data_IF_872511713719
#
_entry.id   IF_872511713719
#
_cell.length_a   1.000
_cell.length_b   1.000
_cell.length_c   1.000
_cell.angle_alpha   90.00
_cell.angle_beta   90.00
_cell.angle_gamma   90.00
#
_symmetry.space_group_name_H-M   'P 1'
#
loop_
_entity.id
_entity.type
_entity.pdbx_description
1 polymer ?
#
# COMPACT_ATOMS: atom_id res chain seq x y z
N UNK A 1 17.94 0.93 37.83
CA UNK A 1 18.08 0.96 35.82
C UNK A 1 18.43 2.16 35.91
N UNK A 2 20.31 1.93 34.94
CA UNK A 2 20.89 2.55 34.91
C UNK A 2 20.56 2.94 33.64
N UNK A 3 21.17 4.34 32.64
CA UNK A 3 20.92 5.85 32.02
C UNK A 3 20.97 4.86 30.41
N UNK A 4 22.10 3.79 30.70
CA UNK A 4 22.19 2.79 29.20
C UNK A 4 21.28 1.71 28.80
N UNK A 5 20.61 1.19 30.09
CA UNK A 5 19.55 0.04 30.17
C UNK A 5 18.13 0.99 29.40
N UNK A 6 17.69 2.32 30.16
CA UNK A 6 17.02 2.51 29.84
C UNK A 6 16.86 2.80 28.31
N UNK A 7 18.23 3.06 27.60
CA UNK A 7 18.36 4.11 26.25
C UNK A 7 18.01 2.74 25.62
N UNK A 8 19.04 1.58 25.62
CA UNK A 8 18.68 -0.10 25.01
C UNK A 8 16.93 -0.27 24.89
N UNK A 9 16.53 -0.23 26.30
CA UNK A 9 14.92 -0.48 26.14
C UNK A 9 14.46 0.28 25.20
N UNK A 10 14.47 2.00 24.77
CA UNK A 10 13.67 3.07 24.38
C UNK A 10 14.14 2.55 22.85
N UNK A 11 15.92 1.91 22.38
CA UNK A 11 15.94 1.58 21.25
C UNK A 11 15.12 0.56 21.10
N UNK A 12 14.97 -0.48 21.62
CA UNK A 12 14.26 -1.74 20.87
C UNK A 12 12.81 -1.60 21.08
N UNK A 13 11.95 -0.35 21.76
CA UNK A 13 10.50 -0.29 21.46
C UNK A 13 10.56 0.41 19.92
N UNK A 14 11.91 1.15 19.59
CA UNK A 14 11.77 2.25 18.62
C UNK A 14 11.60 0.96 17.67
N UNK A 15 12.53 -0.04 17.68
CA UNK A 15 12.97 -0.65 16.42
C UNK A 15 11.73 -1.82 16.36
N UNK A 16 11.11 -2.40 17.19
CA UNK A 16 10.01 -3.42 17.35
C UNK A 16 8.89 -2.70 16.83
N UNK A 17 8.53 -1.43 16.84
CA UNK A 17 7.51 0.03 16.34
C UNK A 17 7.75 -0.24 15.07
N UNK A 18 8.96 -0.20 14.46
CA UNK A 18 9.50 0.47 13.06
C UNK A 18 9.21 -1.19 12.48
N UNK A 19 9.89 -1.78 12.81
CA UNK A 19 9.63 -3.16 12.28
C UNK A 19 8.06 -3.72 11.80
N UNK A 20 7.18 -3.45 13.49
CA UNK A 20 5.50 -3.48 12.95
C UNK A 20 4.95 -2.94 11.39
N UNK A 21 5.24 -1.65 11.18
CA UNK A 21 5.54 -0.49 10.52
C UNK A 21 5.30 -0.83 9.42
N UNK A 22 6.68 -0.98 8.70
CA UNK A 22 6.80 -1.49 7.69
C UNK A 22 6.90 -3.06 7.39
N UNK A 23 6.44 -4.03 7.99
CA UNK A 23 5.50 -5.48 7.93
C UNK A 23 4.27 -4.88 7.40
N UNK A 24 3.62 -3.82 7.93
CA UNK A 24 2.39 -3.29 7.36
C UNK A 24 2.14 -2.43 6.04
N UNK A 25 3.70 -1.97 5.94
CA UNK A 25 3.84 -1.03 5.12
C UNK A 25 4.12 -2.57 3.91
N UNK A 26 4.18 -3.87 3.46
CA UNK A 26 4.22 -4.44 2.34
C UNK A 26 2.94 -5.06 2.35
N UNK A 27 2.02 -5.01 3.33
CA UNK A 27 0.38 -5.51 3.23
C UNK A 27 -0.75 -4.39 2.32
N UNK A 28 -1.64 -5.00 2.52
CA UNK A 28 -2.73 -4.58 2.28
C UNK A 28 -3.36 -3.36 2.77
N UNK A 29 -3.05 -3.59 3.96
CA UNK A 29 -3.33 -2.21 4.84
C UNK A 29 -3.19 -1.15 4.54
N UNK A 30 -2.13 -0.64 4.15
CA UNK A 30 -2.04 0.15 3.59
C UNK A 30 -2.95 1.07 2.72
N UNK A 31 -3.67 0.26 2.48
CA UNK A 31 -4.91 0.98 1.57
C UNK A 31 -6.02 1.55 2.73
N UNK A 32 -6.07 1.60 4.08
CA UNK A 32 -6.77 1.63 5.58
C UNK A 32 -5.54 2.90 5.76
N UNK A 33 -4.45 3.40 5.29
CA UNK A 33 -3.96 4.62 5.83
C UNK A 33 -4.45 5.63 5.59
N UNK A 34 -4.08 6.91 6.37
CA UNK A 34 -4.20 8.32 5.91
C UNK A 34 -2.90 9.01 6.22
N UNK A 35 -3.11 10.26 5.52
CA UNK A 35 -1.34 10.94 5.74
C UNK A 35 -1.11 11.27 6.81
N UNK A 36 -2.22 10.98 8.04
CA UNK A 36 -1.26 10.92 9.79
C UNK A 36 -0.74 9.85 9.86
N UNK A 37 -1.31 8.74 9.67
CA UNK A 37 -0.92 7.53 9.34
C UNK A 37 0.82 7.92 9.04
N UNK A 38 0.79 8.03 7.92
CA UNK A 38 1.97 7.97 7.08
C UNK A 38 2.73 8.65 7.58
N UNK A 39 2.44 10.06 7.76
CA UNK A 39 3.67 11.11 8.91
C UNK A 39 3.88 10.58 9.79
N UNK A 40 3.29 9.55 10.66
CA UNK A 40 3.71 9.00 11.87
C UNK A 40 4.37 7.86 11.78
N UNK A 41 4.39 7.12 10.67
CA UNK A 41 5.30 6.30 10.44
C UNK A 41 6.96 6.56 9.66
N UNK A 42 6.73 7.74 9.12
CA UNK A 42 7.72 8.43 8.69
C UNK A 42 8.61 9.04 9.83
N UNK A 43 7.82 9.74 10.61
CA UNK A 43 8.36 9.88 11.89
C UNK A 43 9.11 8.86 12.62
N UNK A 44 8.38 8.01 13.13
CA UNK A 44 9.36 6.44 13.40
C UNK A 44 10.14 6.11 12.59
N UNK A 45 10.48 6.60 11.43
CA UNK A 45 11.42 5.73 10.38
C UNK A 45 13.08 6.70 10.86
N UNK A 46 12.78 8.36 10.97
CA UNK A 46 13.12 9.10 11.04
C UNK A 46 13.97 9.24 12.52
N UNK A 47 13.17 8.83 13.72
CA UNK A 47 13.49 8.68 14.98
C UNK A 47 14.11 7.32 15.50
N UNK A 48 14.05 6.19 13.94
CA UNK A 48 15.20 4.74 14.85
C UNK A 48 16.44 5.19 13.62
N UNK A 49 16.21 6.02 12.66
CA UNK A 49 17.92 6.54 11.92
C UNK A 49 18.79 7.00 13.10
N UNK A 50 18.09 8.35 13.91
CA UNK A 50 19.00 8.87 14.82
C UNK A 50 19.41 8.40 15.94
N UNK A 51 18.57 7.44 16.62
CA UNK A 51 18.66 6.38 17.27
C UNK A 51 20.16 5.40 17.39
N UNK A 52 19.89 5.09 15.71
CA UNK A 52 20.84 4.05 15.63
C UNK A 52 22.12 4.31 14.85
N UNK A 53 22.35 6.34 14.91
CA UNK A 53 23.20 6.90 14.89
C UNK A 53 24.19 7.39 15.92
N UNK A 54 23.56 7.67 17.21
CA UNK A 54 23.53 8.23 18.28
C UNK A 54 24.50 7.21 19.26
N UNK A 55 23.55 5.15 19.15
CA UNK A 55 24.07 4.43 19.70
C UNK A 55 25.70 3.14 19.47
N UNK A 56 26.34 2.87 20.04
CA UNK A 56 27.60 2.35 19.53
C UNK A 56 26.93 1.24 19.05
N UNK A 57 27.54 1.00 17.94
CA UNK A 57 27.57 -0.71 17.04
C UNK A 57 27.19 -1.79 18.24
N UNK A 58 28.22 -2.38 19.06
CA UNK A 58 28.31 -3.12 20.18
C UNK A 58 26.95 -3.01 20.83
N UNK A 59 26.30 -1.74 21.44
CA UNK A 59 25.11 -1.86 21.52
C UNK A 59 23.61 -2.06 20.91
N UNK A 60 24.15 -1.57 19.63
CA UNK A 60 22.81 -2.26 18.60
C UNK A 60 22.60 -3.71 18.50
N UNK A 61 23.77 -3.99 18.00
CA UNK A 61 24.10 -5.76 18.14
C UNK A 61 23.40 -6.18 19.06
N UNK A 62 23.27 -6.04 20.31
CA UNK A 62 22.94 -6.66 21.64
C UNK A 62 21.32 -6.11 21.63
N UNK A 63 20.75 -5.36 21.27
CA UNK A 63 19.80 -4.47 21.18
C UNK A 63 18.80 -5.65 20.13
N UNK A 64 19.69 -5.47 18.74
CA UNK A 64 19.00 -6.28 17.94
C UNK A 64 18.60 -8.07 18.13
N UNK A 65 19.81 -8.59 18.88
CA UNK A 65 19.28 -9.89 19.05
C UNK A 65 18.53 -9.86 19.91
N UNK A 66 18.04 -9.08 20.77
CA UNK A 66 16.36 -8.42 21.53
C UNK A 66 14.92 -8.55 20.71
N UNK A 67 15.84 -7.71 19.82
CA UNK A 67 14.70 -7.55 18.60
C UNK A 67 13.83 -8.68 18.09
N UNK A 68 14.89 -9.94 17.52
CA UNK A 68 14.79 -11.18 16.83
C UNK A 68 13.81 -11.84 17.72
N UNK A 69 14.34 -11.84 18.79
CA UNK A 69 13.40 -12.38 19.71
C UNK A 69 12.03 -12.37 19.97
N UNK A 70 11.58 -10.65 20.09
CA UNK A 70 10.55 -10.03 20.23
C UNK A 70 9.76 -10.01 19.05
N UNK A 71 9.80 -9.79 18.08
CA UNK A 71 9.72 -9.55 16.68
C UNK A 71 8.61 -10.41 16.41
N UNK A 72 7.16 -10.11 15.79
CA UNK A 72 6.38 -10.76 15.19
C UNK A 72 6.36 -10.95 13.67
N UNK A 73 7.24 -10.38 13.49
CA UNK A 73 7.85 -10.49 12.14
C UNK A 73 9.03 -10.70 11.82
N UNK A 74 9.69 -10.56 10.54
CA UNK A 74 10.91 -10.80 10.13
C UNK A 74 11.69 -9.37 10.64
N UNK A 75 12.10 -8.82 11.57
CA UNK A 75 13.05 -7.35 11.11
C UNK A 75 14.20 -7.22 10.41
N UNK A 76 13.98 -6.06 9.54
CA UNK A 76 14.99 -5.64 8.64
C UNK A 76 16.59 -5.88 9.37
N UNK A 77 17.16 -5.69 8.55
CA UNK A 77 18.54 -6.01 9.20
C UNK A 77 19.24 -5.01 9.41
N UNK A 78 20.88 -4.76 10.42
CA UNK A 78 20.97 -3.51 11.22
C UNK A 78 21.49 -2.44 10.40
N UNK A 79 21.70 -2.77 9.07
CA UNK A 79 22.11 -1.55 8.29
C UNK A 79 20.93 -1.23 7.54
N UNK A 80 19.95 -1.51 7.63
CA UNK A 80 18.69 -1.52 6.70
C UNK A 80 18.00 -0.43 7.55
N UNK A 81 18.05 -0.58 9.43
CA UNK A 81 17.56 0.23 10.33
C UNK A 81 18.49 1.39 10.06
N UNK A 82 19.72 1.69 9.97
CA UNK A 82 20.42 2.68 9.77
C UNK A 82 20.15 3.32 8.41
N UNK A 83 19.05 2.90 7.28
CA UNK A 83 18.55 3.90 6.17
C UNK A 83 16.88 3.84 6.64
N UNK A 84 16.45 3.81 7.32
CA UNK A 84 14.87 3.03 7.80
C UNK A 84 13.99 3.86 6.98
N UNK A 85 14.67 5.34 7.13
CA UNK A 85 13.53 6.71 6.17
C UNK A 85 13.41 5.98 5.08
N UNK A 86 14.63 5.59 4.00
CA UNK A 86 14.57 5.02 2.74
C UNK A 86 13.71 3.86 2.49
N UNK A 87 13.93 2.88 3.55
CA UNK A 87 13.11 1.86 3.15
C UNK A 87 11.92 2.11 3.35
N UNK A 88 11.28 3.03 4.47
CA UNK A 88 9.77 3.03 4.64
C UNK A 88 9.15 3.51 2.80
N UNK A 89 9.95 4.04 2.68
CA UNK A 89 9.42 5.04 0.95
C UNK A 89 9.51 4.03 0.14
N UNK A 90 10.78 3.31 -0.03
CA UNK A 90 10.86 2.32 -0.87
C UNK A 90 9.87 1.15 -0.70
N UNK A 91 9.76 0.91 0.33
CA UNK A 91 8.84 -0.40 0.21
C UNK A 91 7.47 0.22 0.19
N UNK A 92 6.92 1.41 0.62
CA UNK A 92 5.39 2.05 0.29
C UNK A 92 5.35 2.32 -1.44
N UNK A 93 6.41 2.99 -2.15
CA UNK A 93 6.28 3.13 -3.29
C UNK A 93 6.42 1.95 -4.16
N UNK A 94 6.72 0.58 -3.73
CA UNK A 94 6.20 -0.89 -3.83
C UNK A 94 4.75 -1.21 -3.73
N UNK A 95 4.03 -0.85 -2.94
CA UNK A 95 2.98 -1.68 -2.39
C UNK A 95 1.68 -0.88 -3.31
N UNK A 96 0.87 -1.79 -3.96
CA UNK A 96 0.11 -1.89 -5.41
C UNK A 96 -1.25 -1.30 -3.80
N UNK A 97 -1.48 -1.54 -3.05
CA UNK A 97 -2.46 -0.91 -2.20
C UNK A 97 -2.71 0.22 -1.75
N UNK A 98 -1.49 1.12 -2.07
CA UNK A 98 -0.73 2.65 -1.67
C UNK A 98 -2.02 3.60 -2.49
N UNK A 99 -2.82 4.47 -2.09
CA UNK A 99 -3.20 5.08 -2.20
C UNK A 99 -2.88 6.43 -3.38
N UNK A 100 -3.99 7.09 -3.86
CA UNK A 100 -2.98 8.09 -4.59
C UNK A 100 -2.63 9.79 -4.08
N UNK A 101 -3.65 9.69 -3.03
CA UNK A 101 -3.56 10.85 -1.77
C UNK A 101 -1.76 10.63 -1.04
N UNK A 102 -1.97 9.09 -0.49
CA UNK A 102 -0.29 8.71 0.06
C UNK A 102 0.68 8.81 -0.96
N UNK A 103 0.08 8.49 -2.18
CA UNK A 103 1.79 8.69 -3.11
C UNK A 103 1.70 10.38 -3.87
N UNK A 104 1.36 10.72 -3.43
CA UNK A 104 1.11 12.27 -3.53
C UNK A 104 1.71 12.88 -2.57
N UNK A 105 1.52 12.44 -1.28
CA UNK A 105 1.97 13.15 -0.26
C UNK A 105 3.62 12.62 -0.23
N UNK A 106 3.50 11.15 -0.57
CA UNK A 106 5.27 10.49 -0.44
C UNK A 106 6.25 11.35 -1.44
N UNK A 107 5.72 12.00 -2.86
CA UNK A 107 6.65 12.00 -3.45
C UNK A 107 6.81 13.45 -3.47
N UNK A 108 5.59 14.54 -2.48
CA UNK A 108 6.21 15.89 -2.02
C UNK A 108 7.26 15.97 -1.44
N UNK A 109 6.92 14.83 -0.71
CA UNK A 109 7.61 15.10 0.96
C UNK A 109 9.09 14.13 0.88
N UNK A 110 9.66 12.97 0.04
CA UNK A 110 10.44 12.22 0.05
C UNK A 110 11.57 13.23 -1.01
N UNK A 111 13.03 13.75 0.13
CA UNK A 111 13.81 14.15 -0.92
C UNK A 111 15.12 12.90 -1.04
N UNK A 112 15.36 12.92 -2.65
CA UNK A 112 15.88 11.54 -2.77
C UNK A 112 17.50 12.06 -2.51
N UNK A 113 18.14 11.12 -2.19
CA UNK A 113 19.92 11.28 -1.37
C UNK A 113 20.12 11.80 -2.38
N UNK A 114 21.32 13.04 -2.77
CA UNK A 114 22.05 13.96 -3.36
C UNK A 114 23.41 13.39 -3.18
N UNK A 115 23.40 12.09 -3.16
CA UNK A 115 25.01 11.67 -3.46
C UNK A 115 25.52 11.19 -4.99
N UNK A 116 26.13 12.17 -5.51
CA UNK A 116 26.94 11.99 -6.58
C UNK A 116 26.48 12.16 -8.06
N UNK A 117 27.11 13.43 -8.70
CA UNK A 117 27.44 13.09 -9.89
C UNK A 117 26.46 13.33 -10.99
N UNK A 118 25.36 14.19 -11.82
CA UNK A 118 25.06 14.17 -13.53
C UNK A 118 24.24 13.15 -13.73
N UNK A 119 23.15 12.70 -13.62
CA UNK A 119 21.87 12.30 -14.36
C UNK A 119 20.81 12.31 -13.86
N UNK A 120 20.03 13.42 -12.59
CA UNK A 120 19.46 13.51 -12.29
C UNK A 120 17.62 13.56 -12.33
N UNK A 121 17.35 13.50 -13.91
CA UNK A 121 16.58 13.55 -14.90
C UNK A 121 16.28 12.25 -15.18
N UNK A 122 16.91 11.51 -15.22
CA UNK A 122 16.64 10.31 -16.21
C UNK A 122 16.56 9.21 -14.87
N UNK A 123 16.54 9.19 -13.71
CA UNK A 123 16.63 7.87 -12.71
C UNK A 123 15.29 8.48 -12.26
N UNK A 124 14.75 10.07 -11.78
CA UNK A 124 13.28 10.13 -10.92
C UNK A 124 12.51 9.54 -12.35
N UNK A 125 12.62 9.61 -13.43
CA UNK A 125 11.73 8.81 -14.29
C UNK A 125 11.47 7.33 -14.71
N UNK A 126 12.77 7.00 -14.61
CA UNK A 126 13.02 5.53 -14.37
C UNK A 126 12.64 4.57 -13.20
N UNK A 127 12.65 5.77 -12.03
CA UNK A 127 12.33 4.67 -10.65
C UNK A 127 10.29 5.73 -10.11
N UNK A 128 10.70 6.07 -10.79
CA UNK A 128 8.73 6.79 -11.00
C UNK A 128 8.07 5.69 -12.23
N UNK A 129 8.71 5.44 -13.37
CA UNK A 129 8.13 4.47 -14.33
C UNK A 129 8.45 3.16 -13.99
N UNK A 130 9.01 2.61 -12.64
CA UNK A 130 8.97 1.42 -12.15
C UNK A 130 8.13 1.53 -10.96
N UNK A 131 8.12 2.51 -10.08
CA UNK A 131 7.14 2.41 -9.57
C UNK A 131 5.49 2.96 -9.34
N UNK A 132 5.81 3.67 -10.39
CA UNK A 132 4.47 4.02 -10.91
C UNK A 132 3.79 3.25 -11.79
N UNK A 133 4.21 2.31 -12.09
CA UNK A 133 3.54 1.66 -13.44
C UNK A 133 2.40 0.87 -12.82
N UNK A 134 3.09 0.17 -11.92
CA UNK A 134 2.10 -0.57 -10.62
C UNK A 134 0.61 0.05 -10.16
N UNK A 135 0.81 1.19 -9.91
CA UNK A 135 -0.15 2.71 -9.26
C UNK A 135 -1.26 2.58 -10.52
N UNK A 136 -0.82 3.11 -11.76
CA UNK A 136 -1.21 3.22 -12.87
C UNK A 136 -2.12 2.06 -13.89
N UNK A 137 -1.52 1.05 -13.30
CA UNK A 137 -2.12 -0.31 -13.86
C UNK A 137 -3.20 -0.78 -12.63
N UNK A 138 -2.47 -0.34 -11.60
CA UNK A 138 -3.74 -1.04 -10.24
C UNK A 138 -5.11 -0.46 -10.95
N UNK A 139 -5.26 0.94 -11.01
CA UNK A 139 -6.57 2.13 -11.14
C UNK A 139 -6.58 1.83 -12.40
N UNK A 140 -6.25 1.26 -13.68
CA UNK A 140 -6.95 0.79 -14.90
C UNK A 140 -7.68 -0.75 -14.71
N UNK A 141 -7.11 -1.40 -13.65
CA UNK A 141 -7.28 -3.01 -13.71
C UNK A 141 -8.82 -2.63 -12.29
N UNK A 142 -8.49 -1.79 -11.73
CA UNK A 142 -10.05 -0.99 -11.02
C UNK A 142 -11.00 -0.53 -11.43
N UNK A 143 -10.68 0.17 -12.51
CA UNK A 143 -11.46 1.25 -13.07
C UNK A 143 -12.44 -0.17 -14.66
N UNK A 144 -11.32 -1.06 -15.43
CA UNK A 144 -11.84 -2.87 -15.74
C UNK A 144 -12.58 -3.54 -14.89
N UNK A 145 -12.64 -3.90 -13.53
CA UNK A 145 -13.25 -4.53 -12.43
C UNK A 145 -14.38 -3.99 -12.46
N UNK A 146 -14.56 -2.60 -11.87
CA UNK A 146 -15.84 -1.74 -11.83
C UNK A 146 -16.67 -1.53 -13.35
N UNK A 147 -15.65 -1.74 -14.34
CA UNK A 147 -16.42 -1.65 -15.51
C UNK A 147 -17.29 -2.63 -16.00
N UNK A 148 -16.73 -4.46 -15.45
CA UNK A 148 -16.74 -5.65 -15.81
C UNK A 148 -18.00 -5.50 -14.80
N UNK A 149 -18.47 -5.24 -13.50
CA UNK A 149 -19.11 -5.70 -12.48
C UNK A 149 -20.28 -4.47 -13.59
N UNK A 150 -20.07 -3.48 -13.49
CA UNK A 150 -21.44 -2.00 -14.12
C UNK A 150 -21.83 -3.13 -15.47
N UNK A 151 -20.88 -3.36 -16.30
CA UNK A 151 -21.85 -4.14 -17.35
C UNK A 151 -22.55 -5.33 -17.15
N UNK A 152 -22.16 -6.14 -15.96
CA UNK A 152 -22.64 -7.32 -15.96
C UNK A 152 -23.96 -7.15 -14.89
N UNK A 153 -24.35 -6.33 -14.30
CA UNK A 153 -25.47 -6.03 -13.52
C UNK A 153 -26.55 -5.19 -14.84
N UNK A 154 -25.63 -4.25 -15.72
CA UNK A 154 -26.62 -4.22 -17.23
C UNK A 154 -26.86 -5.43 -18.13
N UNK A 155 -26.43 -6.32 -18.06
CA UNK A 155 -26.29 -7.96 -18.98
C UNK A 155 -27.60 -8.10 -18.01
N UNK A 156 -27.38 -8.65 -16.10
CA UNK A 156 -28.61 -9.11 -15.54
C UNK A 156 -29.60 -8.26 -15.69
N UNK A 157 -29.71 -6.99 -16.04
CA UNK A 157 -31.22 -6.14 -16.14
C UNK A 157 -31.80 -6.24 -17.41
N UNK A 158 -30.44 -6.62 -18.51
CA UNK A 158 -31.34 -7.21 -19.66
C UNK A 158 -31.86 -8.39 -20.05
N UNK A 159 -31.60 -9.30 -18.90
CA UNK A 159 -31.99 -10.80 -19.49
C UNK A 159 -33.14 -10.61 -18.48
N UNK A 160 -33.51 -9.99 -16.98
CA UNK A 160 -34.59 -9.75 -16.82
C UNK A 160 -35.77 -9.16 -17.18
N UNK A 161 -35.36 -8.10 -18.08
CA UNK A 161 -36.07 -7.25 -18.91
C UNK A 161 -37.02 -8.02 -20.49
N UNK A 162 -36.03 -8.61 -20.87
CA UNK A 162 -36.36 -9.48 -21.92
C UNK A 162 -37.27 -10.49 -21.82
N UNK A 163 -36.79 -11.64 -20.59
CA UNK A 163 -37.45 -12.46 -20.53
C UNK A 163 -39.18 -11.61 -19.91
N UNK A 164 -39.13 -10.62 -19.32
CA UNK A 164 -40.59 -10.22 -19.16
C UNK A 164 -41.31 -9.51 -20.27
N UNK A 165 -40.40 -9.42 -21.65
CA UNK A 165 -41.23 -9.24 -22.63
C UNK A 165 -41.79 -10.62 -23.19
N UNK A 166 -40.72 -11.46 -23.47
CA UNK A 166 -41.41 -12.90 -24.28
C UNK A 166 -42.52 -13.41 -23.43
N UNK A 167 -42.81 -13.37 -22.12
CA UNK A 167 -44.09 -13.32 -21.47
C UNK A 167 -45.05 -12.79 -21.54
N UNK A 168 -45.07 -12.01 -22.35
CA UNK A 168 -46.26 -11.28 -22.52
C UNK A 168 -46.65 -11.06 -24.31
N UNK A 169 -45.61 -11.63 -24.66
CA UNK A 169 -45.95 -11.93 -25.82
C UNK A 169 -46.69 -13.44 -26.75
N UNK A 170 -46.84 -14.00 -25.93
CA UNK A 170 -47.31 -15.44 -26.07
C UNK A 170 -48.73 -15.51 -25.70
N UNK A 171 -49.77 -14.34 -24.92
CA UNK A 171 -51.23 -14.57 -24.47
C UNK A 171 -51.56 -13.76 -25.46
N UNK A 172 -51.72 -13.81 -26.58
CA UNK A 172 -52.80 -12.33 -27.22
C UNK A 172 -52.31 -13.45 -29.01
N UNK A 173 -52.35 -14.59 -29.21
CA UNK A 173 -53.01 -15.41 -30.12
C UNK A 173 -54.02 -16.37 -30.58
N UNK A 174 -55.08 -16.37 -29.36
CA UNK A 174 -56.12 -17.41 -29.92
C UNK A 174 -57.17 -16.77 -29.29
N UNK A 175 -57.85 -15.80 -29.76
CA UNK A 175 -59.39 -16.02 -30.05
C UNK A 175 -60.13 -15.25 -31.37
N UNK A 176 -60.53 -15.95 -32.35
CA UNK A 176 -61.69 -15.70 -33.27
C UNK A 176 -61.47 -15.77 -34.39
N UNK A 177 -62.20 -17.37 -34.44
CA UNK A 177 -62.98 -17.43 -36.05
C UNK A 177 -63.88 -18.15 -35.39
N UNK A 178 -65.09 -17.59 -35.69
CA UNK A 178 -66.47 -18.32 -35.72
C UNK A 178 -67.47 -16.92 -35.67
N UNK A 179 -68.07 -16.41 -36.99
CA UNK A 179 -69.51 -16.44 -37.18
C UNK A 179 -69.36 -15.72 -38.53
N UNK A 180 -70.11 -16.49 -39.75
CA UNK A 180 -70.44 -15.91 -40.63
C UNK A 180 -71.43 -16.71 -41.16
N UNK A 181 -72.94 -16.38 -41.05
CA UNK A 181 -74.48 -17.13 -41.24
C UNK A 181 -74.54 -18.37 -41.55
#
# INVERSE_FOLDING_TARGET
MNASQLQNMQLLDQLLKFTDILSSAKTSSVSQWNVECLQNAIQCAMNVENEMFMIPEEEIKRVYQQLVLRAKTQPPDIPEFGSAHHLLYGTLLKNVYLSSELFSYIMSTYEFPLEGLFSKKDNISEDVQIFARPLATSEILIGIESSFRSNMLHIKCRSTGNQNKRSRLNDDTQSNCGKLS
#
